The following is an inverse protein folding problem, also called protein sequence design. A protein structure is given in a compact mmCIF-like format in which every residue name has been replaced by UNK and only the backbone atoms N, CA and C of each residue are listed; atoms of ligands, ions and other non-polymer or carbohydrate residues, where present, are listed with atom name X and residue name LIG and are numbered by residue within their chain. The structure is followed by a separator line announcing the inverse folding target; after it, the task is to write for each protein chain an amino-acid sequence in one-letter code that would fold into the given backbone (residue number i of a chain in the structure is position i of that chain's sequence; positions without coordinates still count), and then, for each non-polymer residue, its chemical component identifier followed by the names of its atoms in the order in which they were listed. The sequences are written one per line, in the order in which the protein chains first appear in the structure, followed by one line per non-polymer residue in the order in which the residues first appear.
data_IF_986801250146
#
_entry.id   IF_986801250146
#
_cell.length_a   1.000
_cell.length_b   1.000
_cell.length_c   1.000
_cell.angle_alpha   90.00
_cell.angle_beta   90.00
_cell.angle_gamma   90.00
#
_symmetry.space_group_name_H-M   'P 1'
#
loop_
_entity.id
_entity.type
_entity.pdbx_description
1 polymer ?
#
# COMPACT_ATOMS: atom_id res chain seq x y z
N UNK A 1 -30.44 -19.15 -6.76
CA UNK A 1 -29.35 -19.21 -7.71
C UNK A 1 -27.98 -18.60 -6.82
N UNK A 2 -27.22 -19.80 -6.25
CA UNK A 2 -26.07 -19.48 -5.44
C UNK A 2 -25.06 -18.09 -6.12
N UNK A 3 -25.05 -17.36 -5.57
CA UNK A 3 -24.26 -16.11 -6.42
C UNK A 3 -22.97 -16.60 -6.04
N UNK A 4 -21.96 -17.11 -7.37
CA UNK A 4 -21.00 -17.96 -7.37
C UNK A 4 -20.03 -16.48 -6.54
N UNK A 5 -18.88 -17.34 -5.52
CA UNK A 5 -17.97 -16.61 -4.61
C UNK A 5 -16.80 -16.14 -5.55
N UNK A 6 -16.24 -15.02 -5.10
CA UNK A 6 -14.80 -14.64 -5.27
C UNK A 6 -13.46 -15.50 -5.31
N UNK A 7 -12.65 -15.50 -5.81
CA UNK A 7 -11.38 -16.19 -5.25
C UNK A 7 -10.76 -15.20 -5.44
N UNK A 8 -9.89 -15.09 -4.44
CA UNK A 8 -8.97 -14.02 -4.42
C UNK A 8 -7.50 -14.82 -4.10
N UNK A 9 -6.70 -14.83 -4.88
CA UNK A 9 -5.45 -15.70 -4.98
C UNK A 9 -4.13 -14.66 -4.83
N UNK A 10 -3.39 -15.15 -4.29
CA UNK A 10 -2.36 -14.84 -3.54
C UNK A 10 -0.99 -15.50 -2.78
N UNK A 11 -0.83 -14.55 -1.67
CA UNK A 11 0.46 -14.86 -0.76
C UNK A 11 0.30 -14.49 0.41
N UNK A 12 0.19 -15.10 2.13
CA UNK A 12 0.64 -14.40 3.17
C UNK A 12 1.67 -13.28 2.97
N UNK A 13 2.65 -13.64 2.08
CA UNK A 13 3.56 -12.38 1.88
C UNK A 13 3.64 -11.11 1.55
N UNK A 14 2.22 -11.06 0.53
CA UNK A 14 2.23 -10.02 0.10
C UNK A 14 1.15 -8.85 0.46
N UNK A 15 1.73 -7.84 0.69
CA UNK A 15 1.11 -6.48 1.27
C UNK A 15 -0.13 -6.18 0.72
N UNK A 16 0.20 -6.05 -0.51
CA UNK A 16 -1.25 -5.79 -1.58
C UNK A 16 -2.38 -7.23 -1.42
N UNK A 17 -1.79 -8.51 -1.14
CA UNK A 17 -2.49 -9.72 -1.31
C UNK A 17 -3.61 -9.51 -0.05
N UNK A 18 -2.88 -9.16 1.16
CA UNK A 18 -3.26 -8.83 2.60
C UNK A 18 -4.13 -7.31 2.78
N UNK A 19 -3.95 -6.69 2.27
CA UNK A 19 -4.82 -5.39 1.86
C UNK A 19 -6.41 -6.04 0.95
N UNK A 20 -6.22 -6.53 0.13
CA UNK A 20 -7.32 -7.22 -0.68
C UNK A 20 -8.18 -8.00 0.30
N UNK A 21 -7.31 -9.00 0.98
CA UNK A 21 -8.20 -10.02 1.97
C UNK A 21 -8.81 -9.19 3.34
N UNK A 22 -8.17 -8.36 3.69
CA UNK A 22 -8.57 -7.52 4.77
C UNK A 22 -10.42 -6.49 4.25
N UNK A 23 -10.04 -6.48 3.12
CA UNK A 23 -11.27 -5.04 2.53
C UNK A 23 -12.57 -6.12 1.93
N UNK A 24 -12.12 -7.75 1.70
CA UNK A 24 -13.21 -8.31 1.06
C UNK A 24 -13.55 -8.56 2.59
N UNK A 25 -12.60 -9.17 3.75
CA UNK A 25 -13.32 -9.45 4.87
C UNK A 25 -14.53 -7.99 5.83
N UNK A 26 -13.64 -7.13 5.59
CA UNK A 26 -14.77 -6.08 6.10
C UNK A 26 -15.75 -5.52 5.26
N UNK A 27 -15.83 -5.95 3.99
CA UNK A 27 -17.04 -5.69 3.34
C UNK A 27 -18.04 -6.81 3.25
N UNK A 28 -17.95 -7.70 3.81
CA UNK A 28 -18.82 -8.74 3.98
C UNK A 28 -19.00 -9.59 2.56
N UNK A 29 -17.86 -9.74 1.25
CA UNK A 29 -17.72 -10.09 0.19
C UNK A 29 -17.55 -11.28 0.25
N UNK A 30 -18.11 -12.56 0.17
CA UNK A 30 -18.06 -13.91 -0.17
C UNK A 30 -16.81 -14.32 -0.83
N UNK A 31 -15.41 -14.60 -0.86
CA UNK A 31 -14.63 -15.15 -1.16
C UNK A 31 -13.92 -16.14 -0.41
N UNK A 32 -12.85 -17.42 -1.01
CA UNK A 32 -12.16 -18.17 -0.99
C UNK A 32 -10.91 -17.95 -0.93
N UNK A 33 -9.57 -17.55 -0.35
CA UNK A 33 -8.32 -17.31 -0.20
C UNK A 33 -7.79 -18.70 -0.86
N UNK A 34 -6.84 -18.04 -1.85
CA UNK A 34 -6.19 -19.48 -2.65
C UNK A 34 -4.91 -18.66 -2.83
N UNK A 35 -3.83 -19.70 -2.48
CA UNK A 35 -2.83 -19.65 -2.44
C UNK A 35 -2.05 -20.02 -3.97
N UNK A 36 -1.19 -18.50 -4.33
CA UNK A 36 -0.96 -18.55 -6.22
C UNK A 36 0.32 -19.46 -6.68
N UNK A 37 -0.64 -20.32 -7.24
CA UNK A 37 0.00 -21.73 -7.51
C UNK A 37 1.08 -21.66 -9.32
N UNK A 38 1.71 -22.76 -9.56
CA UNK A 38 2.49 -22.64 -10.84
C UNK A 38 1.08 -22.85 -12.13
N UNK A 39 0.43 -23.78 -11.64
CA UNK A 39 -1.50 -23.71 -12.52
C UNK A 39 -1.60 -21.96 -12.84
N UNK A 40 -1.64 -21.76 -11.56
CA UNK A 40 -2.84 -20.47 -11.42
C UNK A 40 -2.10 -19.39 -12.02
N UNK A 41 -0.47 -19.08 -11.93
CA UNK A 41 0.28 -18.45 -12.75
C UNK A 41 0.40 -18.55 -13.82
N UNK A 42 0.18 -19.69 -14.43
CA UNK A 42 0.10 -19.96 -16.25
C UNK A 42 -1.51 -19.58 -16.80
N UNK A 43 -2.07 -20.11 -15.95
CA UNK A 43 -3.86 -19.19 -16.35
C UNK A 43 -4.24 -17.67 -16.23
N UNK A 44 -3.35 -17.11 -15.36
CA UNK A 44 -3.44 -15.41 -15.56
C UNK A 44 -2.55 -15.11 -16.22
N UNK A 45 -1.26 -15.22 -16.84
CA UNK A 45 -0.28 -15.10 -17.93
C UNK A 45 -0.53 -13.99 -18.69
N UNK A 46 -2.07 -13.87 -19.15
CA UNK A 46 -2.69 -13.03 -19.89
C UNK A 46 -3.03 -11.67 -19.14
N UNK A 47 -2.86 -11.26 -17.88
CA UNK A 47 -2.47 -10.24 -16.76
C UNK A 47 -1.51 -9.53 -17.50
N UNK A 48 -1.08 -7.97 -17.27
CA UNK A 48 -0.12 -7.26 -17.67
C UNK A 48 -0.29 -6.10 -16.86
N UNK A 49 0.67 -6.23 -15.68
CA UNK A 49 1.61 -7.19 -15.08
C UNK A 49 1.03 -8.55 -14.60
N UNK A 50 1.75 -9.71 -14.28
CA UNK A 50 1.12 -10.94 -13.94
C UNK A 50 1.54 -10.66 -12.36
N UNK A 51 0.80 -10.21 -11.44
CA UNK A 51 1.49 -10.05 -10.12
C UNK A 51 -0.37 -10.76 -9.57
N UNK A 52 0.46 -10.41 -8.21
CA UNK A 52 -0.87 -10.97 -6.78
C UNK A 52 -0.84 -10.15 -6.22
N UNK A 53 -1.81 -9.16 -5.87
CA UNK A 53 -3.10 -10.64 -6.03
C UNK A 53 -3.80 -10.39 -7.56
N UNK A 54 -4.58 -11.24 -7.55
CA UNK A 54 -5.24 -11.88 -8.45
C UNK A 54 -6.75 -12.10 -7.82
N UNK A 55 -7.87 -11.61 -8.36
CA UNK A 55 -9.29 -11.61 -8.16
C UNK A 55 -9.92 -12.21 -9.19
N UNK A 56 -10.33 -13.58 -8.95
CA UNK A 56 -11.25 -14.36 -10.10
C UNK A 56 -12.70 -14.16 -9.34
N UNK A 57 -13.06 -13.58 -10.34
CA UNK A 57 -15.08 -12.74 -10.65
C UNK A 57 -15.66 -14.46 -10.31
N UNK A 58 -16.99 -14.45 -10.48
CA UNK A 58 -17.99 -15.71 -10.21
C UNK A 58 -18.12 -16.02 -11.85
N UNK A 59 -17.98 -15.04 -12.61
CA UNK A 59 -18.01 -15.28 -14.15
C UNK A 59 -16.74 -16.23 -14.57
N UNK A 60 -15.91 -16.61 -13.70
CA UNK A 60 -14.47 -17.14 -14.31
C UNK A 60 -13.32 -16.28 -14.71
N UNK A 61 -13.88 -14.95 -14.72
CA UNK A 61 -12.84 -13.89 -15.05
C UNK A 61 -11.84 -13.50 -14.27
N UNK A 62 -10.55 -13.07 -14.66
CA UNK A 62 -9.20 -12.77 -13.91
C UNK A 62 -9.08 -11.44 -14.19
N UNK A 63 -9.29 -10.32 -12.86
CA UNK A 63 -8.19 -8.85 -12.78
C UNK A 63 -7.28 -8.69 -11.89
N UNK A 64 -6.04 -7.83 -12.18
CA UNK A 64 -5.10 -7.36 -10.81
C UNK A 64 -5.14 -6.32 -10.76
N UNK A 65 -4.43 -5.48 -10.28
CA UNK A 65 -4.32 -3.85 -9.73
C UNK A 65 -5.64 -3.34 -8.55
N UNK A 66 -4.99 -3.80 -7.28
CA UNK A 66 -6.01 -3.71 -6.06
C UNK A 66 -6.57 -2.43 -5.87
N UNK A 67 -5.76 -1.27 -6.22
CA UNK A 67 -6.97 -0.03 -6.62
C UNK A 67 -7.78 0.23 -7.44
N UNK A 68 -7.96 -0.69 -8.74
CA UNK A 68 -8.83 -0.82 -9.56
C UNK A 68 -10.03 -1.69 -9.00
N UNK A 69 -9.45 -2.89 -8.46
CA UNK A 69 -10.02 -3.99 -7.53
C UNK A 69 -11.12 -3.75 -6.30
N UNK A 70 -10.64 -2.69 -5.38
CA UNK A 70 -11.23 -2.20 -4.61
C UNK A 70 -12.66 -1.09 -5.47
N UNK A 71 -12.26 -0.11 -6.38
CA UNK A 71 -13.39 0.79 -7.23
C UNK A 71 -13.88 -0.43 -8.00
N UNK A 72 -14.00 -1.25 -8.68
CA UNK A 72 -14.98 -2.00 -9.78
C UNK A 72 -15.63 -2.93 -8.08
N UNK A 73 -15.28 -3.54 -6.99
CA UNK A 73 -15.87 -3.98 -5.88
C UNK A 73 -16.71 -2.65 -5.49
N UNK A 74 -16.28 -1.25 -5.43
CA UNK A 74 -17.44 -0.53 -4.92
C UNK A 74 -18.79 -0.42 -5.80
N UNK A 75 -18.29 -0.42 -7.20
CA UNK A 75 -19.36 -0.26 -8.31
C UNK A 75 -20.22 -1.56 -8.05
N UNK A 76 -20.06 -2.71 -7.83
CA UNK A 76 -20.76 -4.20 -7.57
C UNK A 76 -21.05 -4.31 -6.26
N UNK A 77 -20.87 -4.10 -5.08
CA UNK A 77 -21.37 -3.74 -4.10
C UNK A 77 -21.60 -2.64 -3.01
N UNK A 78 -22.65 -2.28 -2.88
CA UNK A 78 -22.85 -0.64 -2.39
C UNK A 78 -22.83 -0.77 -1.09
N UNK A 79 -23.13 -1.76 -0.26
CA UNK A 79 -22.76 -1.50 1.32
C UNK A 79 -21.56 -1.86 1.35
N UNK A 80 -21.20 -1.06 3.03
CA UNK A 80 -19.93 -0.52 3.63
C UNK A 80 -18.79 -0.45 2.46
N UNK A 81 -19.38 0.33 2.21
CA UNK A 81 -18.13 1.44 0.96
C UNK A 81 -16.67 1.62 2.23
N UNK A 82 -15.33 1.70 1.26
CA UNK A 82 -14.51 2.01 1.99
C UNK A 82 -13.99 3.04 0.90
N UNK A 83 -15.04 3.74 0.86
CA UNK A 83 -14.41 5.12 -0.03
C UNK A 83 -15.28 6.04 1.10
N UNK A 84 -14.91 7.04 1.74
CA UNK A 84 -15.70 8.38 2.16
C UNK A 84 -16.50 8.83 1.29
N UNK A 85 -17.73 9.61 1.91
CA UNK A 85 -18.77 10.15 1.08
C UNK A 85 -18.34 11.18 0.70
N UNK A 86 -17.67 12.30 1.08
CA UNK A 86 -17.35 13.40 1.29
C UNK A 86 -16.07 13.36 -0.07
N UNK A 87 -16.17 14.26 -1.51
CA UNK A 87 -15.20 14.13 -1.89
C UNK A 87 -13.84 14.88 -1.98
N UNK A 88 -13.83 15.80 -0.66
CA UNK A 88 -12.79 16.21 -0.41
C UNK A 88 -12.04 15.10 0.34
N UNK A 89 -12.47 14.37 1.54
CA UNK A 89 -11.94 12.97 1.88
C UNK A 89 -11.57 12.27 1.32
N UNK A 90 -12.56 11.70 0.60
CA UNK A 90 -12.10 10.54 -0.75
C UNK A 90 -10.90 11.02 -1.32
N UNK A 91 -10.86 11.82 -2.13
CA UNK A 91 -9.04 12.31 -2.40
C UNK A 91 -8.38 12.34 -1.93
N UNK A 92 -8.02 12.83 -0.76
CA UNK A 92 -7.22 12.48 0.87
C UNK A 92 -7.10 10.83 0.67
N UNK A 93 -7.98 10.48 0.86
CA UNK A 93 -7.72 8.90 1.01
C UNK A 93 -7.38 8.37 0.13
N UNK A 94 -7.52 8.16 -1.65
CA UNK A 94 -6.87 7.83 -2.54
C UNK A 94 -5.36 8.33 -2.72
N UNK A 95 -4.96 9.35 -2.30
CA UNK A 95 -3.67 10.07 -2.01
C UNK A 95 -2.58 9.42 -0.59
N UNK A 96 -3.39 9.00 0.63
CA UNK A 96 -2.89 8.21 0.96
C UNK A 96 -2.58 6.95 1.01
N UNK A 97 -3.88 6.35 0.35
CA UNK A 97 -3.50 4.91 0.01
C UNK A 97 -2.32 4.93 -1.38
N UNK A 98 -2.18 5.80 -2.07
CA UNK A 98 -1.19 5.61 -3.23
C UNK A 98 0.20 5.68 -2.51
N UNK A 99 0.39 6.74 -1.69
CA UNK A 99 1.14 6.80 -0.63
C UNK A 99 1.56 5.23 0.12
N UNK A 100 0.84 4.48 0.87
CA UNK A 100 1.22 3.12 1.23
C UNK A 100 1.50 2.48 -0.07
N UNK A 101 0.89 2.51 -0.73
CA UNK A 101 0.95 1.09 -1.97
C UNK A 101 2.23 1.85 -2.89
N UNK A 102 2.95 2.95 -3.22
CA UNK A 102 3.77 3.14 -4.05
C UNK A 102 5.24 3.60 -3.40
N UNK A 103 5.07 4.38 -2.16
CA UNK A 103 5.79 4.26 -1.02
C UNK A 103 6.68 3.25 -0.18
N UNK A 104 5.17 3.33 0.80
CA UNK A 104 6.04 2.22 2.20
C UNK A 104 6.87 0.79 1.73
N UNK A 105 6.06 0.64 0.50
CA UNK A 105 6.91 -0.96 -0.42
C UNK A 105 8.01 -0.67 -0.15
N UNK A 106 8.94 0.25 -0.72
CA UNK A 106 9.82 0.61 -0.46
C UNK A 106 10.72 0.41 0.60
N UNK A 107 10.95 0.76 1.80
CA UNK A 107 11.13 0.74 3.08
C UNK A 107 10.86 -1.11 3.81
N UNK A 108 9.67 -1.67 3.23
CA UNK A 108 9.48 -3.31 3.39
C UNK A 108 10.22 -3.57 2.91
N UNK A 109 10.59 -3.74 1.44
CA UNK A 109 11.29 -4.34 0.57
C UNK A 109 13.03 -4.17 1.21
N UNK A 110 13.14 -2.97 1.23
CA UNK A 110 14.68 -3.05 2.16
C UNK A 110 14.67 -3.83 3.42
N UNK A 111 13.82 -3.37 4.44
CA UNK A 111 13.81 -4.68 5.64
C UNK A 111 13.68 -5.92 5.40
N UNK A 112 12.93 -6.14 4.64
CA UNK A 112 12.60 -7.84 4.34
C UNK A 112 13.79 -8.14 3.05
N UNK A 113 15.00 -7.62 2.55
CA UNK A 113 15.82 -8.15 1.65
C UNK A 113 17.30 -7.78 2.21
N UNK A 114 17.02 -7.41 3.18
CA UNK A 114 18.56 -6.29 3.24
C UNK A 114 19.35 -7.46 4.34
N UNK A 115 18.72 -8.18 5.72
CA UNK A 115 19.47 -8.82 6.51
C UNK A 115 19.37 -10.26 6.50
N UNK A 116 20.14 -11.38 6.38
CA UNK A 116 20.41 -12.38 6.08
C UNK A 116 19.23 -12.99 6.92
N UNK A 117 18.81 -12.77 8.47
CA UNK A 117 17.62 -12.81 9.23
C UNK A 117 16.02 -13.09 8.63
N UNK A 118 16.26 -11.62 8.06
CA UNK A 118 14.41 -11.47 7.48
C UNK A 118 14.54 -12.10 6.25
N UNK A 119 15.60 -12.11 5.41
CA UNK A 119 15.74 -12.81 4.32
C UNK A 119 15.46 -14.51 3.94
N UNK A 120 15.85 -15.08 5.43
CA UNK A 120 15.62 -16.60 5.95
C UNK A 120 14.24 -16.85 6.55
N UNK A 121 14.13 -16.04 7.10
CA UNK A 121 12.59 -15.63 7.64
C UNK A 121 11.33 -15.83 6.74
N UNK A 122 11.48 -14.87 5.74
CA UNK A 122 10.67 -14.83 4.51
C UNK A 122 10.24 -15.75 3.52
N UNK A 123 12.07 -15.88 2.99
CA UNK A 123 12.02 -17.26 1.96
C UNK A 123 11.08 -18.68 2.93
N UNK A 124 11.33 -18.93 3.63
CA UNK A 124 11.10 -20.25 4.59
C UNK A 124 9.26 -19.94 4.65
N UNK A 125 9.15 -18.86 4.91
CA UNK A 125 7.50 -18.42 5.09
C UNK A 125 6.99 -18.70 4.03
N UNK A 126 7.51 -17.88 2.95
CA UNK A 126 6.90 -18.33 1.35
C UNK A 126 7.31 -19.11 0.99
N UNK A 127 8.34 -20.43 1.50
CA UNK A 127 8.62 -22.05 1.01
C UNK A 127 7.66 -22.65 1.10
N UNK A 128 6.52 -22.74 2.73
CA UNK A 128 5.75 -23.04 3.50
C UNK A 128 4.43 -23.36 3.05
N UNK A 129 4.10 -22.03 2.70
CA UNK A 129 2.98 -21.24 2.28
C UNK A 129 2.89 -21.95 1.03
N UNK A 130 3.77 -22.09 0.28
CA UNK A 130 3.57 -23.32 -1.24
C UNK A 130 3.30 -24.72 -0.75
N UNK A 131 4.43 -25.17 0.24
CA UNK A 131 4.08 -26.64 0.42
C UNK A 131 2.81 -26.96 0.81
N UNK A 132 2.26 -26.59 1.96
CA UNK A 132 0.67 -25.94 2.28
C UNK A 132 -0.12 -26.57 1.60
N UNK A 133 -0.56 -25.45 0.46
CA UNK A 133 -1.11 -25.18 -0.80
C UNK A 133 -1.46 -26.78 -1.50
N UNK A 134 -0.90 -27.56 -0.93
CA UNK A 134 -1.03 -29.06 -2.03
C UNK A 134 -0.53 -28.79 -3.59
N UNK A 135 -0.26 -27.87 -3.85
CA UNK A 135 -0.15 -27.75 -5.50
C UNK A 135 1.68 -27.95 -5.63
N UNK A 136 2.35 -28.20 -4.72
CA UNK A 136 3.81 -27.65 -5.31
C UNK A 136 4.77 -27.59 -4.21
N UNK A 137 5.61 -28.84 -3.53
CA UNK A 137 6.49 -28.98 -2.80
C UNK A 137 7.63 -27.30 -3.30
N UNK A 138 7.41 -26.27 -2.08
CA UNK A 138 8.61 -25.65 -2.02
C UNK A 138 9.96 -26.36 -1.98
N UNK A 139 10.73 -26.44 -2.96
CA UNK A 139 11.72 -27.17 -2.75
C UNK A 139 13.25 -26.45 -2.11
N UNK A 140 13.94 -26.54 -1.59
CA UNK A 140 15.22 -25.82 -0.92
C UNK A 140 15.97 -25.00 -1.92
N UNK A 141 15.80 -25.44 -3.55
CA UNK A 141 16.67 -24.63 -4.60
C UNK A 141 15.33 -23.54 -4.98
N UNK A 142 14.03 -24.06 -5.14
CA UNK A 142 13.12 -22.70 -5.17
C UNK A 142 13.05 -22.03 -4.67
N UNK A 143 12.99 -22.11 -3.09
CA UNK A 143 13.15 -21.10 -1.88
C UNK A 143 13.98 -20.49 -2.07
N UNK A 144 15.40 -21.27 -2.21
CA UNK A 144 16.70 -20.24 -2.38
C UNK A 144 16.76 -19.36 -3.91
N UNK A 145 16.34 -19.98 -5.21
CA UNK A 145 16.06 -18.88 -6.34
C UNK A 145 14.96 -17.86 -6.52
N UNK A 146 14.13 -18.21 -5.87
CA UNK A 146 12.90 -17.23 -4.87
C UNK A 146 13.32 -16.35 -4.14
N UNK A 147 14.71 -16.23 -2.93
CA UNK A 147 15.56 -15.60 -2.31
C UNK A 147 16.18 -14.65 -3.26
N UNK A 148 16.85 -15.28 -3.65
CA UNK A 148 18.01 -14.56 -5.11
C UNK A 148 17.36 -13.42 -6.00
N UNK A 149 16.21 -14.00 -6.60
CA UNK A 149 15.09 -13.11 -7.12
C UNK A 149 15.06 -12.11 -7.18
N UNK A 150 14.01 -12.28 -5.20
CA UNK A 150 13.90 -11.13 -4.55
C UNK A 150 14.93 -9.97 -4.84
N UNK A 151 16.28 -10.72 -4.16
CA UNK A 151 17.45 -9.60 -3.59
C UNK A 151 17.72 -8.67 -4.69
N UNK A 152 17.88 -9.62 -5.84
CA UNK A 152 18.00 -9.02 -7.45
C UNK A 152 17.25 -7.48 -7.78
N UNK A 153 15.78 -7.67 -7.06
CA UNK A 153 14.88 -6.75 -6.94
C UNK A 153 15.25 -5.41 -6.59
N UNK A 154 16.22 -5.27 -5.29
CA UNK A 154 16.42 -4.66 -4.44
C UNK A 154 15.92 -3.25 -4.87
N UNK A 155 17.54 -3.12 -6.07
CA UNK A 155 17.94 -2.06 -6.97
C UNK A 155 16.55 -1.37 -7.58
N UNK A 156 15.60 -2.11 -8.06
CA UNK A 156 14.54 -1.57 -8.90
C UNK A 156 13.89 -0.58 -7.82
N UNK A 157 13.35 -1.57 -6.55
CA UNK A 157 12.86 -0.38 -5.60
C UNK A 157 13.48 0.64 -4.90
N UNK A 158 14.61 0.82 -5.42
CA UNK A 158 15.75 1.67 -4.31
C UNK A 158 16.20 1.08 -3.20
N UNK A 159 15.92 0.01 -2.84
CA UNK A 159 16.85 -0.52 -1.55
C UNK A 159 17.96 -0.83 -1.72
N UNK A 160 19.01 0.31 -1.90
CA UNK A 160 20.62 0.41 -1.97
C UNK A 160 21.18 0.92 -0.89
N UNK A 161 22.71 0.49 -0.79
CA UNK A 161 22.99 1.65 0.58
C UNK A 161 22.95 2.56 0.39
N UNK A 162 23.06 3.74 -0.91
CA UNK A 162 22.94 4.70 -0.78
C UNK A 162 21.60 5.29 -0.23
N UNK A 163 20.74 4.66 -0.70
CA UNK A 163 19.05 4.95 -0.13
C UNK A 163 18.87 4.47 0.95
N UNK A 164 19.48 3.57 1.77
CA UNK A 164 18.98 2.50 3.19
C UNK A 164 19.03 3.94 4.39
N UNK A 165 19.42 5.14 4.03
CA UNK A 165 19.44 5.90 5.40
C UNK A 165 17.66 6.74 4.95
N UNK A 166 17.38 6.94 4.16
CA UNK A 166 16.02 7.69 4.16
C UNK A 166 14.99 6.51 3.95
N UNK A 167 15.37 5.54 3.33
CA UNK A 167 14.22 4.42 3.70
C UNK A 167 13.64 4.33 5.23
N UNK A 168 14.84 3.46 5.84
CA UNK A 168 14.99 3.82 7.38
C UNK A 168 13.84 4.89 8.16
N UNK A 169 14.70 5.89 7.94
CA UNK A 169 13.49 7.89 8.74
C UNK A 169 12.45 7.65 7.60
N UNK A 170 11.92 7.19 6.84
CA UNK A 170 10.67 7.33 6.10
C UNK A 170 9.37 5.69 7.08
N UNK A 171 10.55 5.19 7.11
CA UNK A 171 9.90 4.01 8.05
C UNK A 171 9.35 4.86 9.86
N UNK A 172 10.27 5.49 10.22
CA UNK A 172 10.65 5.75 11.31
C UNK A 172 8.80 6.99 11.52
N UNK A 173 9.28 7.79 10.56
CA UNK A 173 8.28 8.88 10.19
C UNK A 173 6.73 8.68 9.71
N UNK A 174 6.72 7.18 9.62
CA UNK A 174 5.54 6.47 9.15
C UNK A 174 4.55 6.42 10.47
N UNK A 175 5.66 5.64 11.14
CA UNK A 175 5.38 5.24 12.64
C UNK A 175 5.04 6.05 13.77
N UNK A 176 5.59 7.61 13.49
CA UNK A 176 5.34 8.63 14.38
C UNK A 176 4.40 8.95 13.80
N UNK A 177 3.68 8.95 12.26
CA UNK A 177 2.53 9.54 12.29
C UNK A 177 1.26 8.70 12.36
N UNK A 178 1.36 7.70 12.51
CA UNK A 178 0.38 6.32 13.44
C UNK A 178 0.13 6.78 14.73
N UNK A 179 0.99 6.68 15.35
CA UNK A 179 1.64 6.26 17.35
C UNK A 179 0.79 7.26 17.96
N UNK A 180 0.31 8.39 17.84
CA UNK A 180 0.01 9.34 18.62
C UNK A 180 -1.29 8.88 18.84
N UNK A 181 -1.76 8.80 17.24
CA UNK A 181 -3.18 8.90 16.74
C UNK A 181 -3.91 7.76 17.16
N UNK A 182 -3.32 6.59 16.70
CA UNK A 182 -4.01 4.98 16.63
C UNK A 182 -4.96 4.57 18.12
N UNK A 183 -4.43 5.04 19.27
CA UNK A 183 -5.12 5.18 20.12
C UNK A 183 -6.28 6.08 20.40
N UNK A 184 -6.40 6.72 19.38
CA UNK A 184 -7.23 7.93 19.84
C UNK A 184 -8.56 7.94 18.75
N UNK A 185 -8.05 7.21 17.64
CA UNK A 185 -9.09 7.26 16.42
C UNK A 185 -8.76 5.94 16.20
N UNK A 186 -9.93 5.30 15.75
CA UNK A 186 -9.60 3.91 15.38
C UNK A 186 -9.32 3.54 13.50
N UNK A 187 -9.69 4.73 12.73
CA UNK A 187 -9.24 4.70 11.34
C UNK A 187 -8.63 6.25 10.63
N UNK A 188 -8.08 6.20 9.88
CA UNK A 188 -7.59 7.89 8.94
C UNK A 188 -9.00 9.13 9.04
N UNK A 189 -10.24 8.17 8.81
CA UNK A 189 -11.38 8.93 8.26
C UNK A 189 -12.71 8.94 9.23
N UNK A 190 -12.65 8.35 10.04
CA UNK A 190 -13.51 7.45 10.47
C UNK A 190 -13.71 6.86 12.06
N UNK A 191 -14.79 6.54 11.99
CA UNK A 191 -15.01 5.21 13.25
C UNK A 191 -15.02 3.49 12.28
N UNK A 192 -14.84 4.05 11.18
CA UNK A 192 -15.07 2.75 10.11
C UNK A 192 -13.62 2.70 9.10
N UNK A 193 -13.08 1.70 8.76
CA UNK A 193 -12.03 1.63 7.76
C UNK A 193 -12.24 2.35 6.11
N UNK A 194 -11.73 2.92 5.90
CA UNK A 194 -11.37 3.48 4.54
C UNK A 194 -10.10 2.66 3.65
N UNK A 195 -10.19 2.61 2.62
CA UNK A 195 -9.62 2.36 1.82
C UNK A 195 -8.20 2.62 1.74
N UNK A 196 -7.73 3.62 2.39
CA UNK A 196 -6.08 3.66 2.88
C UNK A 196 -6.28 3.31 3.82
N UNK A 197 -6.59 2.95 4.78
CA UNK A 197 -6.62 2.27 5.95
C UNK A 197 -5.96 0.72 5.98
N UNK A 198 -6.48 -0.12 5.00
CA UNK A 198 -6.00 -0.92 4.04
C UNK A 198 -4.99 -1.33 3.26
N UNK A 199 -4.72 -0.12 2.86
CA UNK A 199 -3.13 -0.10 1.94
C UNK A 199 -2.55 0.56 3.11
N UNK A 200 -2.54 0.96 4.04
CA UNK A 200 -1.60 0.93 5.23
C UNK A 200 -1.40 -0.35 5.74
N UNK A 201 -2.65 -1.02 6.23
CA UNK A 201 -3.02 -2.34 6.67
C UNK A 201 -1.60 -3.61 6.10
N UNK A 202 -2.19 -3.34 4.86
CA UNK A 202 -0.92 -4.02 4.04
C UNK A 202 0.50 -4.10 3.99
N UNK A 203 1.00 -2.88 4.10
CA UNK A 203 2.22 -2.30 4.30
C UNK A 203 2.40 -2.62 5.16
N UNK A 204 1.98 -2.18 6.38
CA UNK A 204 2.59 -2.95 8.29
C UNK A 204 2.34 -3.81 8.57
N UNK A 205 1.41 -4.66 8.52
CA UNK A 205 1.59 -5.86 8.41
C UNK A 205 2.59 -6.89 8.25
N UNK A 206 3.04 -6.68 7.16
CA UNK A 206 4.23 -7.13 6.48
C UNK A 206 5.13 -7.06 7.82
N UNK A 207 5.68 -5.53 7.67
CA UNK A 207 6.77 -4.93 8.72
C UNK A 207 6.43 -5.32 10.42
N UNK A 208 5.42 -5.51 10.66
CA UNK A 208 4.74 -6.35 11.78
C UNK A 208 5.13 -7.55 12.55
N UNK A 209 5.50 -8.28 11.25
CA UNK A 209 5.71 -9.93 10.46
C UNK A 209 7.13 -9.93 10.80
N UNK A 210 7.79 -9.12 9.67
CA UNK A 210 9.53 -9.58 9.25
C UNK A 210 10.46 -9.17 10.55
N UNK A 211 11.09 -9.97 11.07
CA UNK A 211 12.12 -9.78 12.23
C UNK A 211 12.11 -8.51 12.20
N UNK A 212 13.00 -7.88 11.54
CA UNK A 212 14.18 -6.26 11.53
C UNK A 212 12.47 -5.10 11.92
N UNK A 213 11.82 -5.16 11.20
CA UNK A 213 11.04 -3.84 11.28
C UNK A 213 9.67 -4.11 12.35
N UNK A 214 9.85 -5.38 12.31
CA UNK A 214 8.60 -5.90 13.50
C UNK A 214 9.37 -5.32 14.81
N UNK A 215 11.02 -5.40 15.13
CA UNK A 215 11.07 -4.97 16.52
C UNK A 215 11.41 -3.79 16.68
N UNK A 216 11.53 -3.07 15.17
CA UNK A 216 11.16 -1.70 15.64
C UNK A 216 9.62 -0.64 16.00
N UNK A 217 8.95 -1.76 14.92
CA UNK A 217 8.06 -1.26 15.45
C UNK A 217 7.23 -1.79 16.42
N UNK A 218 7.40 -2.23 17.25
CA UNK A 218 6.91 -2.71 18.82
C UNK A 218 7.51 -1.64 19.80
N UNK A 219 8.81 -1.32 19.52
CA UNK A 219 10.01 -0.38 20.03
C UNK A 219 9.52 0.58 19.90
N UNK A 220 8.92 1.17 19.13
CA UNK A 220 8.77 2.77 18.61
C UNK A 220 7.17 2.95 18.44
N UNK A 221 6.51 2.02 17.97
CA UNK A 221 5.04 2.03 18.28
C UNK A 221 4.65 0.97 18.06
N UNK A 222 4.16 0.68 19.38
CA UNK A 222 3.46 -0.44 19.67
C UNK A 222 1.83 -0.13 19.64
N UNK A 223 1.34 1.03 19.98
CA UNK A 223 -0.32 0.86 19.58
C UNK A 223 -0.23 0.52 17.62
N UNK A 224 0.44 1.31 17.14
CA UNK A 224 0.28 0.81 15.79
C UNK A 224 0.59 -0.23 15.50
N UNK A 225 1.47 -1.58 16.10
CA UNK A 225 1.56 -3.08 15.56
C UNK A 225 -0.32 -3.48 16.14
N UNK A 226 -0.39 -3.20 17.63
CA UNK A 226 -1.94 -3.62 17.50
C UNK A 226 -3.38 -2.82 16.35
N UNK A 227 -2.89 -1.85 16.41
CA UNK A 227 -4.02 -1.35 15.27
C UNK A 227 -3.82 -2.84 14.05
N UNK A 228 -2.79 -2.59 13.59
CA UNK A 228 -2.39 -3.69 12.49
C UNK A 228 -3.41 -5.22 12.62
N UNK A 229 -3.08 -5.40 13.87
CA UNK A 229 -3.57 -6.94 14.53
C UNK A 229 -5.32 -6.84 13.95
N UNK A 230 -6.05 -5.48 14.76
CA UNK A 230 -7.64 -5.14 14.71
C UNK A 230 -7.33 -5.05 12.78
N UNK A 231 -6.89 -4.70 12.10
CA UNK A 231 -7.42 -4.44 10.65
C UNK A 231 -7.35 -5.85 9.93
N UNK A 232 -6.66 -6.92 10.37
CA UNK A 232 -6.84 -8.69 10.01
C UNK A 232 -8.21 -8.66 9.44
N UNK A 233 -8.94 -8.50 10.49
CA UNK A 233 -10.30 -8.49 10.51
C UNK A 233 -11.14 -7.88 11.11
N UNK A 234 -11.80 -6.89 10.15
CA UNK A 234 -12.73 -5.85 10.98
C UNK A 234 -14.10 -5.83 10.31
N UNK A 235 -14.32 -6.98 10.34
CA UNK A 235 -15.76 -7.71 9.65
C UNK A 235 -16.49 -7.47 10.74
N UNK A 236 -16.79 -6.99 11.54
CA UNK A 236 -17.73 -6.95 12.80
C UNK A 236 -17.57 -5.46 12.94
N UNK A 237 -17.11 -4.66 12.05
CA UNK A 237 -17.00 -3.07 12.33
C UNK A 237 -18.02 -2.55 11.99
N UNK A 238 -18.96 -1.56 12.74
CA UNK A 238 -19.62 -1.04 12.12
C UNK A 238 -18.76 0.50 12.65
N UNK A 239 -19.37 2.16 11.76
CA UNK A 239 -19.30 3.12 12.22
C UNK A 239 -19.37 4.27 11.05
N UNK A 240 -19.70 5.35 11.50
CA UNK A 240 -19.06 6.60 10.04
C UNK A 240 -18.07 7.30 9.75
N UNK A 241 -18.54 8.44 8.90
CA UNK A 241 -17.20 8.79 8.70
C UNK A 241 -17.30 10.48 9.28
N UNK A 242 -16.09 10.79 9.82
CA UNK A 242 -15.76 11.80 10.61
C UNK A 242 -16.39 13.36 9.74
N UNK A 243 -16.96 14.21 10.51
CA UNK A 243 -16.60 15.50 9.67
C UNK A 243 -15.50 15.63 9.09
N UNK A 244 -15.77 16.45 8.07
CA UNK A 244 -14.08 16.86 7.23
C UNK A 244 -13.09 17.21 7.78
N UNK A 245 -12.94 18.29 8.79
CA UNK A 245 -12.62 19.16 9.94
C UNK A 245 -11.47 17.85 10.64
N UNK A 246 -12.75 17.06 11.10
CA UNK A 246 -11.74 15.88 12.14
C UNK A 246 -11.13 14.91 11.36
N UNK A 247 -11.79 14.43 10.29
CA UNK A 247 -11.24 13.82 9.07
C UNK A 247 -9.67 14.16 8.22
N UNK A 248 -9.79 15.06 8.15
CA UNK A 248 -8.39 16.18 7.94
C UNK A 248 -7.53 16.36 8.70
N UNK A 249 -7.58 15.76 9.52
CA UNK A 249 -6.67 16.34 11.20
C UNK A 249 -6.38 15.09 11.56
N UNK A 250 -5.46 15.29 12.88
CA UNK A 250 -4.51 14.00 13.33
C UNK A 250 -3.55 13.24 12.49
N UNK A 251 -4.24 11.94 12.52
CA UNK A 251 -3.28 10.92 11.43
C UNK A 251 -2.85 11.20 10.25
N UNK A 252 -4.26 10.99 9.61
CA UNK A 252 -4.85 11.84 7.77
C UNK A 252 -3.63 13.03 7.73
N UNK A 253 -3.87 14.26 8.58
CA UNK A 253 -2.76 15.60 8.38
C UNK A 253 -1.04 14.67 8.64
N UNK A 254 -1.00 14.11 9.62
CA UNK A 254 0.39 13.62 9.92
C UNK A 254 1.15 13.02 9.13
N UNK A 255 0.15 12.20 8.28
CA UNK A 255 0.01 11.40 6.95
C UNK A 255 0.73 11.83 5.98
N UNK A 256 -0.17 12.95 5.61
CA UNK A 256 0.09 14.42 4.08
C UNK A 256 1.55 14.27 4.42
N UNK A 257 1.59 15.31 5.45
CA UNK A 257 2.92 15.46 5.63
C UNK A 257 4.05 14.71 5.27
N UNK A 258 4.28 13.54 5.48
CA UNK A 258 4.92 12.70 4.84
C UNK A 258 4.96 12.56 3.31
N UNK A 259 3.28 12.52 3.13
CA UNK A 259 3.25 12.85 1.21
C UNK A 259 4.03 14.19 0.87
N UNK A 260 3.81 15.16 1.39
CA UNK A 260 4.02 16.17 0.91
C UNK A 260 5.57 16.88 1.04
N UNK A 261 6.20 16.19 2.09
CA UNK A 261 7.86 16.36 2.23
C UNK A 261 8.44 15.35 1.39
N UNK A 262 8.01 13.97 1.05
CA UNK A 262 8.71 13.02 0.09
C UNK A 262 8.09 12.85 -0.86
N UNK A 263 6.64 11.76 -0.58
CA UNK A 263 6.38 10.90 -1.62
C UNK A 263 6.00 12.16 -2.86
N UNK A 264 5.27 13.05 -2.53
CA UNK A 264 4.73 13.85 -3.94
C UNK A 264 6.26 14.49 -4.77
N UNK A 265 7.02 15.11 -3.80
CA UNK A 265 8.54 15.63 -4.25
C UNK A 265 9.07 14.51 -5.11
N UNK A 266 8.99 13.42 -4.69
CA UNK A 266 9.75 12.04 -5.54
C UNK A 266 8.56 12.11 -6.68
N UNK A 267 7.94 11.83 -6.80
CA UNK A 267 6.59 11.41 -8.05
C UNK A 267 7.03 12.60 -8.98
N UNK A 268 7.33 13.88 -8.77
CA UNK A 268 7.35 15.03 -9.43
C UNK A 268 9.07 14.49 -10.17
N UNK A 269 10.10 14.30 -9.44
CA UNK A 269 11.38 14.39 -9.77
C UNK A 269 11.25 12.83 -10.71
N UNK A 270 10.48 12.38 -10.42
CA UNK A 270 10.20 10.79 -11.24
C UNK A 270 10.10 11.20 -12.83
N UNK A 271 8.52 11.91 -12.69
CA UNK A 271 7.87 12.66 -14.01
C UNK A 271 9.07 13.18 -14.43
N UNK A 272 10.01 14.04 -14.10
CA UNK A 272 10.76 15.18 -15.07
C UNK A 272 11.88 14.17 -15.34
N UNK A 273 12.24 13.37 -14.72
CA UNK A 273 13.99 12.47 -14.93
C UNK A 273 13.09 11.69 -16.22
N UNK A 274 12.08 11.06 -16.22
CA UNK A 274 11.47 10.42 -17.77
C UNK A 274 11.26 11.25 -18.33
N UNK A 275 10.68 12.43 -18.27
CA UNK A 275 10.49 13.27 -19.40
C UNK A 275 11.64 13.76 -20.10
N UNK A 276 13.00 14.20 -19.22
CA UNK A 276 13.90 14.36 -20.17
C UNK A 276 14.75 12.88 -20.23
N UNK A 277 14.39 11.99 -20.19
CA UNK A 277 14.89 10.80 -20.44
C UNK A 277 16.39 10.63 -19.55
N UNK A 278 16.42 11.13 -18.37
CA UNK A 278 17.83 10.71 -17.94
C UNK A 278 17.65 9.13 -16.97
N UNK A 279 18.66 8.65 -16.87
CA UNK A 279 18.57 7.17 -16.94
C UNK A 279 18.95 7.39 -14.74
N UNK A 280 18.47 8.42 -14.10
CA UNK A 280 19.00 8.50 -12.75
C UNK A 280 18.06 9.62 -12.23
N UNK A 281 17.33 9.61 -11.31
CA UNK A 281 16.83 10.55 -10.94
C UNK A 281 17.19 10.86 -9.27
N UNK A 282 17.72 11.96 -8.65
CA UNK A 282 18.08 12.29 -7.60
C UNK A 282 17.21 12.99 -6.21
N UNK A 283 17.09 13.25 -5.39
CA UNK A 283 16.28 14.22 -4.51
C UNK A 283 17.12 14.07 -3.27
N UNK A 284 17.11 14.77 -2.58
CA UNK A 284 17.50 15.31 -0.94
C UNK A 284 15.83 15.83 -0.19
N UNK A 285 15.77 14.52 1.02
CA UNK A 285 14.40 14.40 1.57
C UNK A 285 15.19 14.47 2.86
N UNK A 286 14.87 15.66 3.85
CA UNK A 286 15.62 15.69 5.38
C UNK A 286 16.68 15.33 5.82
N UNK A 287 17.56 16.37 4.38
CA UNK A 287 19.30 16.24 4.27
C UNK A 287 19.65 15.00 4.04
N UNK A 288 18.40 13.77 3.86
CA UNK A 288 19.07 12.27 3.18
C UNK A 288 18.98 11.90 1.69
N UNK A 289 20.03 11.80 0.56
CA UNK A 289 19.85 11.55 -0.55
C UNK A 289 19.36 10.31 -0.97
N UNK A 290 18.62 10.14 -1.98
CA UNK A 290 17.61 9.05 -2.35
C UNK A 290 17.72 9.34 -4.31
N UNK A 291 18.48 8.20 -4.73
CA UNK A 291 18.38 8.04 -6.24
C UNK A 291 17.49 6.83 -6.97
N UNK A 292 17.49 7.01 -8.04
CA UNK A 292 16.65 5.92 -8.55
C UNK A 292 16.94 6.20 -10.19
N UNK A 293 16.46 5.06 -10.46
CA UNK A 293 16.25 4.94 -12.48
C UNK A 293 14.81 5.29 -12.46
N UNK A 294 14.41 6.44 -13.12
CA UNK A 294 13.14 7.22 -13.30
C UNK A 294 12.07 5.89 -13.64
N UNK A 295 10.82 5.40 -13.30
CA UNK A 295 9.81 4.39 -13.52
C UNK A 295 8.52 5.05 -14.07
N UNK A 296 8.34 4.10 -15.59
CA UNK A 296 7.06 4.94 -15.70
C UNK A 296 5.98 5.02 -15.07
N UNK A 297 5.46 3.87 -14.42
CA UNK A 297 4.60 3.42 -13.33
C UNK A 297 3.96 4.64 -12.56
N UNK A 298 5.47 5.44 -11.95
CA UNK A 298 5.12 6.05 -10.71
C UNK A 298 4.67 7.74 -11.79
N UNK A 299 4.84 8.00 -12.66
CA UNK A 299 4.51 9.13 -13.57
C UNK A 299 3.66 8.93 -13.85
N UNK A 300 2.71 7.93 -13.90
CA UNK A 300 0.83 7.74 -13.89
C UNK A 300 0.27 7.51 -12.60
N UNK A 301 1.17 7.45 -11.57
CA UNK A 301 0.47 7.77 -10.24
C UNK A 301 0.30 8.98 -10.17
N UNK A 302 1.54 9.99 -10.41
CA UNK A 302 1.04 11.77 -10.20
C UNK A 302 0.38 11.78 -10.89
N UNK A 303 0.37 11.39 -12.32
CA UNK A 303 -0.62 12.39 -13.16
C UNK A 303 -2.50 12.26 -12.76
N UNK A 304 -2.63 10.60 -12.49
CA UNK A 304 -3.82 10.35 -11.76
C UNK A 304 -3.75 10.84 -10.54
N UNK A 305 -3.10 11.06 -9.61
CA UNK A 305 -3.87 11.90 -8.50
C UNK A 305 -3.78 13.78 -8.97
N UNK A 306 -3.37 14.17 -9.50
CA UNK A 306 -3.52 15.24 -10.27
C UNK A 306 -5.17 15.62 -10.79
N UNK A 307 -4.94 14.68 -12.08
CA UNK A 307 -6.45 14.07 -12.45
C UNK A 307 -7.67 14.13 -11.33
N UNK A 308 -7.15 13.54 -10.63
CA UNK A 308 -8.68 13.43 -9.57
C UNK A 308 -8.54 14.66 -8.30
N UNK A 309 -7.74 15.59 -7.94
CA UNK A 309 -7.46 16.55 -7.66
C UNK A 309 -8.03 17.83 -8.90
N UNK A 310 -7.66 18.11 -9.83
CA UNK A 310 -8.53 18.91 -10.69
C UNK A 310 -9.97 18.63 -10.96
N UNK A 311 -10.50 17.16 -11.05
CA UNK A 311 -11.67 16.91 -11.38
C UNK A 311 -12.79 16.73 -9.75
N UNK A 312 -11.86 17.78 -8.93
CA UNK A 312 -12.89 18.36 -7.60
C UNK A 312 -14.06 19.38 -8.27
N UNK A 313 -14.59 19.71 -7.77
CA UNK A 313 -14.98 21.36 -7.59
C UNK A 313 -14.59 22.09 -7.11
N UNK A 314 -14.57 23.25 -6.94
CA UNK A 314 -14.23 24.33 -6.83
C UNK A 314 -14.10 24.71 -5.10
N UNK A 315 -15.35 24.34 -3.96
CA UNK A 315 -15.76 23.88 -3.14
C UNK A 315 -14.78 23.02 -2.16
N UNK A 316 -14.83 21.70 -2.79
CA UNK A 316 -14.13 21.17 -2.28
C UNK A 316 -12.29 21.13 -2.29
N UNK A 317 -11.49 21.78 -3.59
CA UNK A 317 -10.52 22.17 -3.26
C UNK A 317 -10.48 23.29 -2.63
N UNK A 318 -10.73 24.30 -2.26
CA UNK A 318 -10.92 25.12 -1.59
C UNK A 318 -10.72 24.74 -0.26
N UNK A 319 -11.84 23.85 0.31
CA UNK A 319 -11.95 23.39 1.28
C UNK A 319 -10.56 22.36 2.50
N UNK A 320 -10.11 21.46 1.21
CA UNK A 320 -8.67 20.92 1.00
C UNK A 320 -7.10 22.05 1.05
N UNK A 321 -7.25 22.83 0.49
CA UNK A 321 -6.09 24.27 0.46
C UNK A 321 -5.52 24.50 1.69
N UNK A 322 -6.28 24.40 3.45
CA UNK A 322 -5.63 24.81 4.15
C UNK A 322 -4.35 23.56 4.72
N UNK A 323 -5.21 22.54 4.65
CA UNK A 323 -4.62 21.45 5.05
C UNK A 323 -3.41 21.21 3.82
N UNK A 324 -3.74 21.05 2.27
CA UNK A 324 -2.73 20.44 1.92
C UNK A 324 -1.20 21.79 1.64
N UNK A 325 -1.44 23.18 2.07
CA UNK A 325 -0.52 24.11 1.76
C UNK A 325 0.17 23.80 3.32
N UNK A 326 -0.29 23.73 4.20
CA UNK A 326 0.45 23.33 5.92
C UNK A 326 1.47 22.27 5.37
N UNK A 327 0.92 20.82 5.07
CA UNK A 327 1.41 19.82 4.77
C UNK A 327 2.49 19.82 3.48
N UNK A 328 2.38 21.04 3.03
CA UNK A 328 3.60 20.61 1.27
C UNK A 328 3.13 20.08 0.49
N UNK A 329 1.73 19.90 0.64
CA UNK A 329 1.03 18.64 -0.72
C UNK A 329 0.37 19.92 -1.94
N UNK A 330 0.25 20.68 -1.91
CA UNK A 330 -0.20 21.75 -2.13
C UNK A 330 0.44 22.06 -3.67
N UNK A 331 1.69 22.88 -3.65
CA UNK A 331 2.12 23.22 -4.96
C UNK A 331 2.73 21.50 -5.71
N UNK A 332 2.59 20.22 -5.20
CA UNK A 332 2.69 19.27 -6.56
C UNK A 332 1.54 18.57 -6.94
N UNK A 333 0.22 19.10 -6.85
CA UNK A 333 -0.89 19.24 -7.04
C UNK A 333 -1.56 19.72 -7.82
N UNK A 334 -1.09 21.48 -8.10
CA UNK A 334 -1.63 21.90 -8.88
C UNK A 334 -0.69 22.42 -9.74
N UNK A 335 0.68 21.97 -10.12
CA UNK A 335 1.41 22.16 -10.80
C UNK A 335 1.13 21.30 -12.36
N UNK A 336 0.76 21.93 -13.33
CA UNK A 336 1.02 21.08 -14.35
C UNK A 336 2.08 21.14 -15.11
#
# INVERSE_FOLDING_TARGET
MTQGRYRLIGSTASPYAIKLRALLRYRRIPFDWVIMTKALRKATEHLRPNLIPVLQYPDGTFRGETTTLAYDLEHRHRERSVIPDDKAIAFVCDLLEDLADEWAVKPLFLYRWWDPEDQAYVSRWAGEEWSVSQAETGSPEEIEQFRQRQISRMVILGATAENKPLLEESYLRILAAFEPHVGMTNYLFGSRPSLADFAWFGQLSEMATDPTPMRIMRAKAPFTDHWVRRLEDASGVEGTWYPREQALGGMAEALLRVAGELYLPFLVANARAFEQGVDRLEINVWGLPYALAPFKYQVKCLQQLRDKFAGLDEAHRSALRPVLERTGCWPHLIAS
#
